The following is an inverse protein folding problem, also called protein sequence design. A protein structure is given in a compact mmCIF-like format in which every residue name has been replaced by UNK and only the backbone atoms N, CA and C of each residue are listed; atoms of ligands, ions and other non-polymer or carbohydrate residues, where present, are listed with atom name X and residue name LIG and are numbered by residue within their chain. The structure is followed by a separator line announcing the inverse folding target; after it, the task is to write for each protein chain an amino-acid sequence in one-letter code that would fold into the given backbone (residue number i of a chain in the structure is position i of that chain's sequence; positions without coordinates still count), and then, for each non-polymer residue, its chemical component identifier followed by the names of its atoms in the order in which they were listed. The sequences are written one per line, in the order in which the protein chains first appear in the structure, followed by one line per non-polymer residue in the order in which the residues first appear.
data_IF_836192763488
#
_entry.id   IF_836192763488
#
_cell.length_a   1.000
_cell.length_b   1.000
_cell.length_c   1.000
_cell.angle_alpha   90.00
_cell.angle_beta   90.00
_cell.angle_gamma   90.00
#
_symmetry.space_group_name_H-M   'P 1'
#
loop_
_entity.id
_entity.type
_entity.pdbx_description
1 polymer ?
#
# COMPACT_ATOMS: atom_id res chain seq x y z
N UNK A 1 5.55 22.75 -13.38
CA UNK A 1 7.19 23.07 -13.81
C UNK A 1 7.55 21.83 -13.90
N UNK A 2 8.04 21.99 -15.75
CA UNK A 2 8.68 21.03 -16.53
C UNK A 2 9.90 21.06 -15.86
N UNK A 3 10.61 20.02 -15.37
CA UNK A 3 11.74 19.80 -14.98
C UNK A 3 12.52 19.66 -15.86
N UNK A 4 13.36 20.22 -16.60
CA UNK A 4 14.64 19.85 -17.28
C UNK A 4 15.20 18.46 -17.15
N UNK A 5 14.84 17.75 -17.80
CA UNK A 5 15.10 15.80 -17.45
C UNK A 5 16.57 16.04 -18.31
N UNK A 6 17.91 15.77 -17.58
CA UNK A 6 18.65 15.64 -18.49
C UNK A 6 18.93 14.00 -18.65
N UNK A 7 19.29 13.65 -20.14
CA UNK A 7 19.07 12.31 -20.40
C UNK A 7 20.95 11.60 -20.75
N UNK A 8 21.29 11.06 -19.58
CA UNK A 8 22.57 10.64 -19.72
C UNK A 8 22.92 9.89 -21.25
N UNK A 9 22.46 9.44 -21.99
CA UNK A 9 22.65 8.78 -23.63
C UNK A 9 21.60 9.33 -24.30
N UNK A 10 21.97 8.99 -25.66
CA UNK A 10 20.79 9.52 -26.55
C UNK A 10 19.81 8.04 -26.56
N UNK A 11 20.11 7.18 -26.29
CA UNK A 11 19.50 6.09 -26.40
C UNK A 11 18.27 6.17 -25.31
N UNK A 12 18.51 6.52 -24.16
CA UNK A 12 17.65 6.60 -22.78
C UNK A 12 16.77 8.13 -22.58
N UNK A 13 17.26 8.65 -24.09
CA UNK A 13 16.57 10.04 -24.07
C UNK A 13 15.13 9.59 -25.34
N UNK A 14 15.90 8.54 -26.10
CA UNK A 14 14.79 8.14 -27.16
C UNK A 14 13.61 7.43 -26.39
N UNK A 15 13.83 6.23 -25.69
CA UNK A 15 13.13 5.66 -24.57
C UNK A 15 12.29 6.24 -24.18
N UNK A 16 12.68 7.35 -23.40
CA UNK A 16 11.60 8.32 -22.74
C UNK A 16 11.35 9.02 -23.88
N UNK A 17 11.12 9.59 -24.65
CA UNK A 17 10.20 10.17 -25.81
C UNK A 17 9.27 8.54 -25.76
N UNK A 18 9.96 7.22 -26.11
CA UNK A 18 9.08 6.59 -26.90
C UNK A 18 7.99 6.10 -25.51
N UNK A 19 8.24 6.33 -23.93
CA UNK A 19 7.46 5.73 -22.69
C UNK A 19 6.36 6.97 -22.58
N UNK A 20 7.11 8.32 -22.84
CA UNK A 20 6.24 9.56 -23.11
C UNK A 20 4.86 10.12 -24.08
N UNK A 21 5.31 8.79 -24.98
CA UNK A 21 3.96 8.81 -25.83
C UNK A 21 3.81 8.03 -25.95
N UNK A 22 3.47 6.99 -25.52
CA UNK A 22 2.85 5.84 -24.85
C UNK A 22 2.16 5.59 -23.92
N UNK A 23 2.57 6.62 -22.71
CA UNK A 23 2.31 6.63 -21.51
C UNK A 23 2.15 8.19 -21.18
N UNK A 24 1.67 8.58 -19.85
CA UNK A 24 1.41 10.29 -19.51
C UNK A 24 2.81 10.45 -19.15
N UNK A 25 3.23 11.86 -18.96
CA UNK A 25 4.45 12.13 -19.32
C UNK A 25 5.08 12.48 -17.21
N UNK A 26 4.36 12.41 -16.40
CA UNK A 26 4.60 12.07 -15.06
C UNK A 26 5.22 10.40 -15.19
N UNK A 27 4.69 9.42 -15.56
CA UNK A 27 4.73 7.87 -15.76
C UNK A 27 6.06 7.61 -16.03
N UNK A 28 6.23 8.11 -17.53
CA UNK A 28 7.79 8.26 -18.29
C UNK A 28 8.89 9.04 -17.16
N UNK A 29 8.79 10.24 -16.80
CA UNK A 29 9.54 10.79 -15.94
C UNK A 29 10.08 9.75 -14.54
N UNK A 30 9.03 8.95 -13.89
CA UNK A 30 9.28 8.22 -13.75
C UNK A 30 10.32 6.93 -13.62
N UNK A 31 9.69 6.45 -15.08
CA UNK A 31 10.23 4.95 -15.16
C UNK A 31 11.76 5.71 -15.64
N UNK A 32 11.77 6.63 -16.34
CA UNK A 32 13.37 7.05 -16.58
C UNK A 32 13.89 7.81 -16.14
N UNK A 33 14.17 8.22 -14.69
CA UNK A 33 14.62 8.47 -12.89
C UNK A 33 15.14 7.30 -12.76
N UNK A 34 14.00 5.96 -12.78
CA UNK A 34 14.76 5.22 -12.19
C UNK A 34 15.10 3.57 -13.34
N UNK A 35 15.60 4.29 -14.95
CA UNK A 35 15.92 3.42 -15.50
C UNK A 35 17.39 4.35 -15.20
N UNK A 36 17.33 5.84 -15.31
CA UNK A 36 18.86 6.40 -15.23
C UNK A 36 19.79 6.16 -14.20
N UNK A 37 19.15 5.52 -12.85
CA UNK A 37 19.30 5.05 -11.96
C UNK A 37 19.73 3.71 -12.05
N UNK A 38 18.98 2.99 -12.60
CA UNK A 38 19.34 1.71 -13.01
C UNK A 38 20.74 1.37 -13.97
N UNK A 39 21.65 2.81 -14.48
CA UNK A 39 22.86 2.38 -15.16
C UNK A 39 23.68 3.08 -14.28
N UNK A 40 23.27 3.84 -13.19
CA UNK A 40 24.06 4.00 -12.29
C UNK A 40 24.77 2.49 -11.65
N UNK A 41 23.31 1.83 -11.46
CA UNK A 41 23.47 0.33 -10.18
C UNK A 41 24.36 0.07 -10.69
N UNK A 42 24.51 -0.51 -11.91
CA UNK A 42 25.36 -1.87 -12.47
C UNK A 42 26.97 -1.77 -12.43
N UNK A 43 27.54 -0.20 -11.76
CA UNK A 43 28.63 0.05 -11.34
C UNK A 43 29.54 -0.14 -9.92
N UNK A 44 27.78 0.38 -9.08
CA UNK A 44 27.31 0.28 -7.55
C UNK A 44 27.03 -0.71 -7.00
N UNK A 45 27.06 -1.61 -7.30
CA UNK A 45 25.99 -3.30 -7.64
C UNK A 45 27.06 -4.22 -7.34
N UNK A 46 28.27 -4.27 -8.24
CA UNK A 46 29.66 -4.80 -8.01
C UNK A 46 30.31 -4.51 -7.18
N UNK A 47 30.39 -3.54 -6.44
CA UNK A 47 31.57 -3.15 -5.32
C UNK A 47 30.93 -3.51 -3.74
N UNK A 48 29.57 -3.71 -3.74
CA UNK A 48 29.16 -3.62 -2.66
C UNK A 48 27.58 -4.90 -1.95
N UNK A 49 27.24 -5.34 -2.57
CA UNK A 49 26.23 -6.38 -2.36
C UNK A 49 24.90 -5.52 -1.77
N UNK A 50 25.26 -4.65 -2.13
CA UNK A 50 24.53 -3.19 -1.54
C UNK A 50 22.74 -2.77 -2.20
N UNK A 51 21.81 -2.91 -1.68
CA UNK A 51 20.49 -2.53 -2.10
C UNK A 51 20.56 -0.84 -1.65
N UNK A 52 19.71 -0.49 -2.95
CA UNK A 52 19.85 0.68 -3.51
C UNK A 52 19.24 2.13 -2.38
N UNK A 53 20.43 3.07 -2.02
CA UNK A 53 20.39 3.92 -1.03
C UNK A 53 19.19 5.05 -1.91
N UNK A 54 18.83 5.07 -3.30
CA UNK A 54 17.91 5.86 -3.62
C UNK A 54 16.46 5.60 -3.72
N UNK A 55 16.55 4.23 -4.40
CA UNK A 55 15.06 3.54 -4.02
C UNK A 55 14.50 3.62 -2.55
N UNK A 56 15.99 2.96 -1.65
CA UNK A 56 15.75 3.25 -0.39
C UNK A 56 15.07 4.57 0.35
N UNK A 57 15.66 5.37 -0.12
CA UNK A 57 15.31 7.03 -0.01
C UNK A 57 14.45 7.13 -0.37
N UNK A 58 13.60 6.62 -1.50
CA UNK A 58 12.10 7.00 -2.11
C UNK A 58 11.21 6.23 -1.36
N UNK A 59 11.69 5.04 -0.83
CA UNK A 59 10.57 3.94 0.28
C UNK A 59 10.20 4.54 1.70
N UNK A 60 11.91 5.47 2.42
CA UNK A 60 11.77 6.13 3.20
C UNK A 60 10.66 7.68 3.00
N UNK A 61 11.51 8.06 1.73
CA UNK A 61 10.65 9.29 1.89
C UNK A 61 8.79 8.82 1.68
N UNK A 62 8.27 7.90 1.79
CA UNK A 62 7.13 7.61 1.07
C UNK A 62 6.56 7.19 2.39
N UNK A 63 7.52 6.88 3.45
CA UNK A 63 7.32 6.08 4.94
C UNK A 63 7.25 5.32 5.31
N UNK A 64 8.30 4.24 4.98
CA UNK A 64 8.84 3.21 5.17
C UNK A 64 10.06 3.02 6.10
N UNK A 65 9.76 3.39 6.91
CA UNK A 65 10.86 3.77 7.87
C UNK A 65 12.15 2.42 8.10
N UNK A 66 11.59 1.06 8.42
CA UNK A 66 12.34 0.23 8.97
C UNK A 66 12.90 -0.82 7.67
N UNK A 67 13.86 -1.37 6.98
CA UNK A 67 14.08 -2.09 6.53
C UNK A 67 15.17 -3.30 7.31
N UNK A 68 14.80 -4.43 7.57
CA UNK A 68 15.74 -4.85 8.83
C UNK A 68 16.30 -6.33 8.01
N UNK A 69 17.06 -6.38 7.80
CA UNK A 69 18.46 -7.04 6.77
C UNK A 69 19.05 -8.24 7.99
N UNK A 70 18.41 -9.10 8.38
CA UNK A 70 18.89 -10.18 9.50
C UNK A 70 18.02 -10.64 10.36
N UNK A 71 16.82 -9.86 10.10
CA UNK A 71 15.96 -10.09 11.87
C UNK A 71 14.88 -11.25 11.80
N UNK A 72 15.15 -12.68 10.64
CA UNK A 72 14.15 -13.63 10.91
C UNK A 72 14.96 -14.79 10.61
N UNK A 73 14.91 -15.61 12.06
CA UNK A 73 15.63 -16.91 12.33
C UNK A 73 14.41 -17.88 11.72
N UNK A 74 13.13 -17.59 11.65
CA UNK A 74 11.74 -18.36 11.79
C UNK A 74 10.47 -18.33 10.61
N UNK A 75 11.24 -17.22 9.49
CA UNK A 75 10.40 -17.24 8.35
C UNK A 75 11.33 -17.38 7.15
N UNK A 76 10.68 -18.31 6.56
CA UNK A 76 11.92 -19.14 5.16
C UNK A 76 11.77 -18.02 3.88
N UNK A 77 11.16 -17.18 3.44
CA UNK A 77 11.22 -16.08 2.78
C UNK A 77 11.07 -14.60 3.03
N UNK A 78 11.55 -13.71 2.63
CA UNK A 78 11.45 -12.48 2.58
C UNK A 78 9.68 -11.98 2.94
N UNK A 79 9.68 -10.58 4.18
CA UNK A 79 9.01 -10.95 5.02
C UNK A 79 8.34 -9.24 4.86
N UNK A 80 6.96 -8.90 4.95
CA UNK A 80 6.57 -7.39 5.53
C UNK A 80 5.62 -6.90 6.53
N UNK A 81 6.12 -6.55 7.03
CA UNK A 81 5.20 -6.13 8.58
C UNK A 81 4.54 -4.42 8.34
N UNK A 82 3.33 -4.07 8.49
CA UNK A 82 2.64 -2.86 8.32
C UNK A 82 2.21 -2.97 9.64
N UNK A 83 2.25 -2.05 10.56
CA UNK A 83 1.86 -1.53 11.74
C UNK A 83 1.39 -0.33 11.77
N UNK A 84 0.79 0.34 12.85
CA UNK A 84 0.92 1.99 13.56
C UNK A 84 1.08 1.61 14.67
N UNK A 85 2.60 2.03 15.19
CA UNK A 85 3.11 2.19 16.30
C UNK A 85 3.14 3.60 16.49
N UNK A 86 3.18 3.95 17.99
CA UNK A 86 2.91 5.45 18.43
C UNK A 86 2.67 6.44 17.30
N UNK A 87 1.61 6.18 16.68
CA UNK A 87 0.90 6.36 15.52
C UNK A 87 1.95 7.23 14.55
N UNK A 88 2.63 6.73 14.04
CA UNK A 88 3.62 6.31 13.22
C UNK A 88 3.07 5.37 12.02
N UNK A 89 2.71 5.10 10.99
CA UNK A 89 2.42 4.40 9.80
C UNK A 89 3.90 3.68 9.91
N UNK A 90 3.95 2.57 10.32
CA UNK A 90 5.43 1.78 9.95
C UNK A 90 5.23 0.57 8.94
N UNK A 91 5.71 0.60 7.81
CA UNK A 91 6.20 -0.51 7.18
C UNK A 91 7.55 -0.91 7.05
N UNK A 92 7.99 -2.01 8.03
CA UNK A 92 8.75 -3.10 7.73
C UNK A 92 9.26 -4.21 6.94
N UNK A 93 10.10 -4.08 6.37
CA UNK A 93 10.38 -5.10 5.37
C UNK A 93 11.94 -5.71 5.59
N UNK A 94 11.51 -7.04 5.93
CA UNK A 94 12.45 -8.37 6.44
C UNK A 94 12.91 -8.78 5.48
N UNK A 95 14.37 -8.94 5.50
CA UNK A 95 15.11 -9.35 4.07
C UNK A 95 16.14 -10.72 4.81
N UNK A 96 16.25 -11.67 4.32
CA UNK A 96 17.30 -12.93 4.61
C UNK A 96 18.12 -12.37 3.93
N UNK A 97 19.66 -12.12 4.23
CA UNK A 97 20.88 -11.90 3.10
C UNK A 97 21.37 -13.14 2.76
N UNK A 98 20.90 -14.25 2.58
CA UNK A 98 21.33 -15.34 1.94
C UNK A 98 19.70 -15.10 0.42
N UNK A 99 18.84 -14.45 0.64
CA UNK A 99 18.44 -14.29 -0.45
C UNK A 99 18.53 -12.95 -1.60
N UNK A 100 19.65 -12.32 -1.34
CA UNK A 100 20.18 -11.39 -1.70
C UNK A 100 21.66 -11.79 -2.56
N UNK A 101 21.07 -13.05 -2.86
CA UNK A 101 22.49 -13.39 -3.37
C UNK A 101 22.23 -14.26 -4.34
N UNK A 102 20.89 -14.65 -4.57
CA UNK A 102 20.24 -16.19 -5.43
C UNK A 102 19.38 -15.28 -5.85
N UNK A 103 19.18 -16.60 -6.65
CA UNK A 103 17.85 -16.44 -7.92
C UNK A 103 16.89 -16.06 -7.26
N UNK A 104 16.34 -15.46 -6.01
CA UNK A 104 15.16 -14.55 -5.18
C UNK A 104 15.38 -13.35 -5.06
N UNK A 105 16.29 -12.83 -5.98
CA UNK A 105 16.30 -11.56 -6.02
C UNK A 105 15.48 -10.85 -6.60
N UNK A 106 14.75 -11.54 -7.67
CA UNK A 106 13.41 -11.08 -8.24
C UNK A 106 11.93 -11.05 -7.10
N UNK A 107 11.73 -12.29 -6.25
CA UNK A 107 10.56 -12.02 -5.16
C UNK A 107 11.18 -10.85 -4.52
N UNK A 108 12.67 -10.64 -3.80
CA UNK A 108 12.94 -9.47 -3.05
C UNK A 108 12.37 -8.54 -3.67
N UNK A 109 12.65 -7.78 -4.86
CA UNK A 109 11.86 -6.80 -5.68
C UNK A 109 10.44 -6.70 -5.72
N UNK A 110 9.39 -7.65 -5.92
CA UNK A 110 8.30 -8.33 -5.46
C UNK A 110 7.64 -7.40 -4.28
N UNK A 111 8.22 -7.98 -2.99
CA UNK A 111 7.64 -7.24 -1.82
C UNK A 111 8.15 -6.09 -1.46
N UNK A 112 9.26 -5.62 -2.38
CA UNK A 112 9.78 -4.41 -2.34
C UNK A 112 8.57 -3.21 -2.48
N UNK A 113 8.29 -3.54 -3.90
CA UNK A 113 7.45 -2.89 -4.98
C UNK A 113 6.10 -2.50 -3.98
N UNK A 114 5.81 -4.07 -3.69
CA UNK A 114 4.05 -4.27 -2.71
C UNK A 114 4.34 -2.80 -2.07
N UNK A 115 5.30 -3.27 -0.77
CA UNK A 115 5.26 -2.10 0.34
C UNK A 115 5.61 -0.54 -0.06
N UNK A 116 6.42 -0.44 -0.89
CA UNK A 116 6.36 0.75 -1.53
C UNK A 116 5.11 1.48 -2.34
N UNK A 117 4.32 1.04 -2.96
CA UNK A 117 2.63 1.07 -3.25
C UNK A 117 2.12 0.90 -1.81
N UNK A 118 2.10 0.79 -0.72
CA UNK A 118 1.24 0.87 -0.33
C UNK A 118 2.17 2.35 1.29
N UNK A 119 3.09 2.49 1.22
CA UNK A 119 3.72 3.55 1.60
C UNK A 119 3.27 4.86 0.85
N UNK A 120 3.10 4.69 -0.80
CA UNK A 120 2.54 5.87 -1.39
C UNK A 120 0.82 6.09 -1.19
N UNK A 121 0.15 4.83 -0.52
CA UNK A 121 -1.13 4.94 -0.74
C UNK A 121 -1.49 5.22 1.02
N UNK A 122 -0.80 5.10 1.93
CA UNK A 122 -0.49 5.38 3.20
C UNK A 122 -0.35 7.60 3.50
N UNK A 123 0.42 7.77 2.14
CA UNK A 123 1.01 9.27 1.83
C UNK A 123 0.35 9.88 1.13
N UNK A 124 -1.10 9.11 0.34
CA UNK A 124 -1.45 10.13 -0.30
C UNK A 124 -2.74 9.92 0.13
N UNK A 125 -3.75 9.06 0.70
CA UNK A 125 -5.10 8.78 1.08
C UNK A 125 -5.15 8.68 2.70
N UNK A 126 -5.98 9.73 2.99
CA UNK A 126 -6.49 10.27 4.57
C UNK A 126 -6.96 9.04 5.02
N UNK A 127 -8.25 8.60 4.64
CA UNK A 127 -9.29 7.65 4.68
C UNK A 127 -8.10 6.31 5.36
N UNK A 128 -7.23 6.34 4.62
CA UNK A 128 -6.12 5.10 5.47
C UNK A 128 -5.48 5.78 6.85
N UNK A 129 -5.55 6.93 7.28
CA UNK A 129 -5.16 7.08 8.19
C UNK A 129 -6.20 7.52 9.06
N UNK A 130 -7.46 7.09 9.05
CA UNK A 130 -8.44 7.69 10.25
C UNK A 130 -9.15 5.97 10.47
N UNK A 131 -7.85 5.58 11.14
CA UNK A 131 -8.00 3.90 11.45
C UNK A 131 -7.69 4.05 13.30
N UNK A 132 -8.55 2.89 13.79
CA UNK A 132 -8.10 2.77 15.41
C UNK A 132 -6.52 2.72 16.01
N UNK A 133 -5.97 2.37 15.14
CA UNK A 133 -4.40 2.52 15.42
C UNK A 133 -3.74 3.41 15.37
N UNK A 134 -4.26 5.21 14.83
CA UNK A 134 -4.42 6.36 14.49
C UNK A 134 -4.34 6.85 15.82
N UNK A 135 -3.98 7.64 16.89
CA UNK A 135 -4.23 7.66 18.56
C UNK A 135 -3.91 9.38 17.86
N UNK A 136 -3.33 9.79 16.71
CA UNK A 136 -3.80 11.57 16.67
C UNK A 136 -4.72 12.10 15.99
N UNK A 137 -5.72 11.26 15.74
CA UNK A 137 -6.48 11.45 15.06
C UNK A 137 -8.05 10.94 16.25
N UNK A 138 -8.95 11.87 15.90
CA UNK A 138 -10.26 11.69 17.03
C UNK A 138 -11.74 10.59 15.72
N UNK A 139 -10.91 10.84 14.57
CA UNK A 139 -11.85 10.65 13.47
C UNK A 139 -11.26 9.05 13.15
N UNK A 140 -12.49 8.08 13.30
CA UNK A 140 -12.18 6.37 12.50
C UNK A 140 -13.23 6.32 11.46
N UNK A 141 -12.61 5.62 10.31
CA UNK A 141 -13.24 5.11 9.76
C UNK A 141 -14.57 3.72 10.01
N UNK A 142 -15.80 3.54 10.09
CA UNK A 142 -16.32 2.35 10.50
C UNK A 142 -15.73 1.08 10.10
N UNK A 143 -15.67 0.05 11.11
CA UNK A 143 -15.21 -1.06 10.71
C UNK A 143 -15.42 -1.77 9.28
N UNK A 144 -17.11 -1.48 8.30
CA UNK A 144 -16.50 -2.02 7.19
C UNK A 144 -16.19 -1.22 6.04
N UNK A 145 -16.12 -0.06 6.27
CA UNK A 145 -14.64 0.74 5.40
C UNK A 145 -14.17 0.48 5.41
N UNK A 146 -13.14 0.65 7.04
CA UNK A 146 -11.83 0.07 7.04
C UNK A 146 -11.51 -0.98 6.38
N UNK A 147 -12.09 -2.24 6.48
CA UNK A 147 -12.20 -3.82 5.51
C UNK A 147 -11.94 -2.92 4.02
N UNK A 148 -13.30 -2.19 3.54
CA UNK A 148 -13.07 -1.99 2.18
C UNK A 148 -12.13 -1.65 1.72
N UNK A 149 -11.67 -0.36 2.35
CA UNK A 149 -10.53 0.70 1.53
C UNK A 149 -9.06 -0.54 1.89
N UNK A 150 -8.90 -1.35 3.21
CA UNK A 150 -7.74 -2.08 3.11
C UNK A 150 -7.53 -3.17 2.21
N UNK A 151 -8.51 -3.67 1.84
CA UNK A 151 -8.75 -4.93 1.17
C UNK A 151 -8.54 -3.80 -0.79
N UNK A 152 -9.16 -2.87 -0.64
CA UNK A 152 -8.70 -2.06 -2.09
C UNK A 152 -7.49 -1.65 -2.01
N UNK A 153 -6.85 -1.79 -1.16
CA UNK A 153 -5.53 -1.22 -0.93
C UNK A 153 -4.78 -2.17 -1.71
N UNK A 154 -4.80 -3.29 -0.87
CA UNK A 154 -4.24 -4.66 -1.68
C UNK A 154 -4.00 -5.05 -2.81
N UNK A 155 -5.60 -5.05 -3.16
CA UNK A 155 -5.84 -5.29 -4.42
C UNK A 155 -4.72 -4.05 -5.48
N UNK A 156 -5.13 -3.03 -5.26
CA UNK A 156 -3.98 -2.19 -5.97
C UNK A 156 -2.84 -2.39 -5.95
N UNK A 157 -2.09 -2.74 -4.83
CA UNK A 157 -0.65 -3.00 -4.98
C UNK A 157 -0.33 -4.21 -5.42
N UNK A 158 -0.99 -5.35 -5.40
CA UNK A 158 -0.70 -6.62 -6.62
C UNK A 158 -0.86 -6.41 -7.67
N UNK A 159 -1.94 -5.75 -8.06
CA UNK A 159 -2.21 -5.40 -9.59
C UNK A 159 -1.04 -4.26 -9.95
N UNK A 160 -0.14 -3.17 -9.38
CA UNK A 160 1.00 -2.66 -9.82
C UNK A 160 1.95 -3.45 -9.88
N UNK A 161 1.79 -3.97 -8.65
CA UNK A 161 3.41 -5.24 -8.46
C UNK A 161 3.14 -5.88 -9.91
N UNK A 162 2.22 -7.00 -10.00
CA UNK A 162 1.82 -7.27 -11.42
C UNK A 162 2.61 -6.93 -12.30
N UNK A 163 1.77 -5.16 -13.09
CA UNK A 163 2.37 -4.79 -13.80
C UNK A 163 3.94 -4.29 -13.98
N UNK A 164 4.56 -4.08 -12.59
CA UNK A 164 5.99 -3.39 -12.93
C UNK A 164 6.49 -4.64 -12.57
N UNK A 165 6.24 -6.25 -12.49
CA UNK A 165 6.85 -7.83 -12.80
C UNK A 165 7.26 -7.80 -14.51
N UNK A 166 5.77 -7.74 -15.01
CA UNK A 166 5.44 -7.93 -16.18
C UNK A 166 6.77 -7.35 -17.21
N UNK A 167 6.98 -5.66 -16.50
CA UNK A 167 7.79 -5.26 -17.32
C UNK A 167 9.22 -4.90 -17.34
N UNK A 168 9.75 -5.52 -15.83
CA UNK A 168 10.84 -6.19 -15.02
C UNK A 168 11.28 -7.68 -16.00
N UNK A 169 10.45 -8.27 -16.22
CA UNK A 169 10.67 -9.74 -16.98
C UNK A 169 10.81 -9.89 -18.23
N UNK A 170 10.55 -8.69 -19.10
CA UNK A 170 9.97 -8.44 -20.64
C UNK A 170 11.66 -8.22 -20.56
N UNK A 171 12.43 -7.10 -19.82
CA UNK A 171 13.27 -6.58 -19.79
C UNK A 171 15.08 -7.39 -19.12
N UNK A 172 14.60 -8.40 -18.40
CA UNK A 172 15.66 -8.58 -17.40
C UNK A 172 14.95 -10.42 -17.40
N UNK A 173 15.06 -10.98 -18.11
CA UNK A 173 14.47 -11.97 -17.70
C UNK A 173 15.06 -13.23 -16.55
N UNK A 174 16.73 -12.92 -16.76
CA UNK A 174 17.45 -13.68 -16.43
C UNK A 174 17.36 -13.52 -14.88
N UNK A 175 16.77 -12.13 -13.98
CA UNK A 175 16.20 -11.81 -12.65
C UNK A 175 15.32 -12.52 -11.89
N UNK A 176 14.44 -13.60 -13.06
CA UNK A 176 13.87 -14.41 -12.23
C UNK A 176 14.17 -15.76 -12.68
N UNK A 177 14.14 -16.62 -11.49
CA UNK A 177 14.30 -18.00 -11.37
C UNK A 177 12.86 -18.85 -12.04
N UNK A 178 13.57 -19.53 -13.07
CA UNK A 178 12.48 -20.71 -14.11
C UNK A 178 11.01 -20.86 -13.40
N UNK A 179 11.51 -21.31 -12.00
CA UNK A 179 9.81 -21.86 -11.41
C UNK A 179 9.56 -21.04 -10.43
N UNK A 180 9.70 -19.82 -10.41
CA UNK A 180 9.11 -18.56 -9.54
C UNK A 180 7.92 -17.72 -10.14
N UNK A 181 8.60 -17.42 -11.65
CA UNK A 181 7.68 -16.97 -12.30
C UNK A 181 6.65 -17.75 -12.56
N UNK A 182 6.52 -19.35 -12.94
CA UNK A 182 5.78 -20.36 -13.35
C UNK A 182 4.88 -20.10 -11.91
N UNK A 183 4.99 -20.29 -11.09
CA UNK A 183 4.11 -20.61 -9.74
C UNK A 183 3.45 -19.33 -8.92
N UNK A 184 4.17 -17.94 -9.21
CA UNK A 184 3.31 -17.09 -8.20
C UNK A 184 2.70 -16.06 -9.20
N UNK A 185 3.87 -15.69 -10.66
CA UNK A 185 3.91 -14.24 -11.33
C UNK A 185 2.52 -14.83 -12.43
N UNK A 186 2.56 -16.68 -13.16
CA UNK A 186 1.92 -16.69 -14.10
C UNK A 186 0.56 -16.84 -13.51
N UNK A 187 0.21 -17.84 -12.71
CA UNK A 187 -0.80 -17.82 -12.01
C UNK A 187 -1.77 -16.86 -11.95
N UNK A 188 -0.92 -15.52 -11.41
CA UNK A 188 -1.56 -14.86 -10.95
C UNK A 188 -2.34 -13.21 -12.72
N UNK A 189 -1.14 -13.27 -13.24
CA UNK A 189 -0.35 -12.69 -15.04
C UNK A 189 -1.38 -13.56 -15.79
N UNK A 190 -1.32 -14.47 -15.64
CA UNK A 190 -1.75 -15.25 -16.75
C UNK A 190 -1.15 -15.66 -18.23
N UNK A 191 -0.12 -14.80 -18.54
CA UNK A 191 0.50 -14.23 -19.77
C UNK A 191 1.77 -13.19 -19.40
N UNK A 192 2.79 -13.69 -19.97
CA UNK A 192 4.13 -12.97 -20.21
C UNK A 192 4.42 -11.59 -20.92
N UNK A 193 3.21 -11.09 -21.47
CA UNK A 193 2.54 -10.18 -22.36
C UNK A 193 1.81 -8.97 -21.61
N UNK A 194 2.67 -7.63 -21.73
CA UNK A 194 2.18 -6.71 -21.22
C UNK A 194 0.81 -6.29 -22.28
N UNK A 195 0.57 -6.32 -22.93
CA UNK A 195 -0.46 -6.27 -23.74
C UNK A 195 -1.95 -7.44 -23.59
N UNK A 196 -1.13 -8.47 -23.08
CA UNK A 196 -2.56 -9.37 -22.44
C UNK A 196 -3.20 -9.25 -21.30
N UNK A 197 -1.85 -8.15 -20.42
CA UNK A 197 -2.17 -7.94 -18.89
C UNK A 197 -3.80 -6.87 -18.89
N UNK A 198 -4.86 -7.85 -18.72
CA UNK A 198 -6.01 -7.04 -18.39
C UNK A 198 -6.18 -7.01 -17.27
N UNK A 199 -6.14 -5.75 -16.79
CA UNK A 199 -6.47 -5.35 -15.13
C UNK A 199 -7.73 -5.49 -14.73
N UNK A 200 -8.94 -6.05 -15.56
CA UNK A 200 -10.06 -6.43 -14.73
C UNK A 200 -9.62 -7.97 -14.56
N UNK A 201 -9.05 -8.76 -14.92
CA UNK A 201 -9.06 -9.80 -14.90
C UNK A 201 -8.09 -10.28 -13.79
N UNK A 202 -7.10 -9.49 -13.70
CA UNK A 202 -6.37 -9.48 -12.33
C UNK A 202 -7.15 -9.16 -11.15
N UNK A 203 -8.06 -8.18 -11.26
CA UNK A 203 -8.68 -7.75 -9.91
C UNK A 203 -9.61 -9.09 -9.77
N UNK A 204 -9.80 -9.15 -11.08
CA UNK A 204 -11.18 -11.23 -10.22
C UNK A 204 -10.10 -12.36 -9.67
N UNK A 205 -9.08 -12.29 -9.93
CA UNK A 205 -7.77 -13.18 -10.30
C UNK A 205 -7.74 -13.09 -8.08
N UNK A 206 -7.24 -11.83 -7.87
CA UNK A 206 -7.41 -10.96 -6.72
C UNK A 206 -8.10 -11.17 -6.15
N UNK A 207 -10.01 -10.67 -6.37
CA UNK A 207 -11.22 -10.91 -5.56
C UNK A 207 -11.39 -12.00 -4.46
N UNK A 208 -11.00 -13.48 -5.46
CA UNK A 208 -10.94 -14.22 -4.69
C UNK A 208 -9.99 -14.61 -3.73
N UNK A 209 -9.01 -14.00 -3.55
CA UNK A 209 -7.58 -14.68 -3.26
C UNK A 209 -7.74 -13.70 -2.15
N UNK A 210 -8.02 -12.41 -1.73
CA UNK A 210 -8.33 -11.40 -0.87
C UNK A 210 -9.63 -11.94 0.00
N UNK A 211 -10.49 -12.05 -0.59
CA UNK A 211 -11.87 -12.65 0.24
C UNK A 211 -11.47 -13.39 1.29
N UNK A 212 -11.20 -14.40 1.27
CA UNK A 212 -10.99 -14.94 1.83
C UNK A 212 -10.00 -15.09 3.14
N UNK A 213 -8.22 -14.43 2.66
CA UNK A 213 -7.39 -14.71 3.71
C UNK A 213 -7.52 -13.14 4.19
N UNK A 214 -7.36 -12.16 3.37
CA UNK A 214 -7.68 -10.74 3.93
C UNK A 214 -8.96 -10.33 4.59
N UNK A 215 -9.41 -10.70 4.04
CA UNK A 215 -10.81 -10.16 4.94
C UNK A 215 -10.73 -10.63 6.56
N UNK A 216 -10.23 -12.21 6.65
CA UNK A 216 -10.41 -12.55 7.66
C UNK A 216 -9.78 -11.94 8.93
N UNK A 217 -8.11 -11.77 8.09
CA UNK A 217 -7.34 -10.84 8.59
C UNK A 217 -7.37 -9.71 9.52
N UNK A 218 -8.25 -8.80 8.70
CA UNK A 218 -8.46 -7.60 8.93
C UNK A 218 -9.22 -8.09 10.16
N UNK A 219 -10.40 -8.17 9.60
CA UNK A 219 -11.61 -9.04 10.82
C UNK A 219 -10.99 -9.05 12.25
N UNK A 220 -9.77 -10.11 12.07
CA UNK A 220 -9.45 -10.52 13.75
C UNK A 220 -9.01 -9.35 14.26
N UNK A 221 -8.38 -8.38 13.07
CA UNK A 221 -7.45 -7.38 14.10
C UNK A 221 -8.42 -6.03 14.05
N UNK A 222 -9.66 -5.92 13.70
CA UNK A 222 -10.63 -5.29 14.25
C UNK A 222 -11.54 -5.86 15.51
N UNK A 223 -11.54 -7.05 15.90
CA UNK A 223 -12.02 -7.72 17.17
C UNK A 223 -11.11 -7.81 18.30
N UNK A 224 -9.76 -7.67 17.60
CA UNK A 224 -8.56 -7.46 19.01
C UNK A 224 -8.47 -6.21 19.38
N UNK A 225 -8.34 -5.20 18.29
CA UNK A 225 -8.69 -3.64 18.85
C UNK A 225 -10.11 -3.67 19.33
N UNK A 226 -11.12 -4.07 19.42
CA UNK A 226 -12.36 -3.75 19.98
C UNK A 226 -12.48 -4.39 21.31
N UNK A 227 -11.70 -5.63 21.56
CA UNK A 227 -11.28 -5.98 22.75
C UNK A 227 -10.17 -5.54 23.66
N UNK A 228 -9.44 -4.74 22.88
CA UNK A 228 -8.22 -4.12 23.92
C UNK A 228 -8.99 -2.76 24.15
N UNK A 229 -9.82 -2.30 23.70
CA UNK A 229 -10.77 -0.86 23.62
C UNK A 229 -10.31 0.00 22.86
N UNK A 230 -9.56 0.14 22.27
CA UNK A 230 -9.28 0.78 21.07
C UNK A 230 -10.24 2.02 20.60
N UNK A 231 -11.46 1.46 20.29
CA UNK A 231 -12.33 2.54 19.87
C UNK A 231 -13.13 3.05 20.90
N UNK A 232 -12.74 2.83 22.40
CA UNK A 232 -13.62 3.84 23.08
C UNK A 232 -13.26 5.21 22.70
N UNK A 233 -11.83 5.69 22.22
CA UNK A 233 -11.54 7.43 21.94
C UNK A 233 -12.67 7.96 20.70
N UNK A 234 -13.06 6.67 20.00
CA UNK A 234 -14.07 7.45 19.06
C UNK A 234 -15.43 7.65 18.93
N UNK A 235 -15.84 7.31 20.17
CA UNK A 235 -17.46 7.44 20.34
C UNK A 235 -17.96 8.58 19.89
N UNK A 236 -19.05 8.28 18.69
CA UNK A 236 -19.80 9.59 17.63
C UNK A 236 -18.73 9.94 16.98
N UNK A 237 -17.08 9.51 16.33
CA UNK A 237 -16.64 10.11 15.40
C UNK A 237 -16.21 9.38 14.24
N UNK A 238 -17.23 8.11 13.98
CA UNK A 238 -17.05 7.11 13.18
C UNK A 238 -17.78 8.11 11.93
N UNK A 239 -17.02 7.62 10.80
CA UNK A 239 -17.25 8.07 9.15
C UNK A 239 -17.20 7.10 8.36
N UNK A 240 -17.83 7.40 7.41
CA UNK A 240 -17.80 6.50 6.06
C UNK A 240 -16.65 7.23 5.13
N UNK A 241 -16.13 6.04 4.01
CA UNK A 241 -15.41 6.48 2.98
C UNK A 241 -16.31 7.38 1.65
N UNK A 242 -15.90 7.96 0.84
CA UNK A 242 -16.64 8.49 0.06
C UNK A 242 -15.82 7.72 -1.79
N UNK A 243 -16.38 8.19 -2.72
CA UNK A 243 -15.93 7.87 -3.79
C UNK A 243 -14.50 8.76 -4.17
N UNK A 244 -14.35 9.56 -3.76
CA UNK A 244 -12.87 10.29 -4.04
C UNK A 244 -11.45 9.85 -2.56
N UNK A 245 -12.00 9.14 -1.62
CA UNK A 245 -11.02 8.27 -0.80
C UNK A 245 -10.99 6.92 -1.24
N UNK A 246 -11.50 6.52 -2.00
CA UNK A 246 -11.60 5.33 -3.07
C UNK A 246 -10.65 5.08 -4.57
N UNK A 247 -10.98 6.37 -4.85
CA UNK A 247 -10.21 6.91 -5.67
C UNK A 247 -8.44 7.21 -5.51
N UNK A 248 -8.23 8.23 -4.02
CA UNK A 248 -7.20 8.33 -3.67
C UNK A 248 -5.99 7.05 -3.01
N UNK A 249 -6.85 5.75 -2.99
CA UNK A 249 -5.93 4.53 -2.82
C UNK A 249 -5.09 4.43 -4.02
N UNK A 250 -6.15 4.00 -4.92
CA UNK A 250 -5.09 4.35 -6.52
C UNK A 250 -4.77 5.42 -6.75
N UNK A 251 -4.45 6.15 -6.58
CA UNK A 251 -3.60 7.32 -7.17
C UNK A 251 -2.01 6.88 -6.30
N UNK A 252 -1.47 6.36 -7.08
CA UNK A 252 -0.23 5.89 -7.25
C UNK A 252 0.75 5.58 -8.38
N UNK A 253 1.82 4.96 -8.48
CA UNK A 253 2.69 4.35 -9.64
C UNK A 253 1.27 3.57 -10.46
N UNK A 254 1.38 3.61 -11.83
CA UNK A 254 0.99 3.28 -13.00
C UNK A 254 -0.47 4.05 -12.95
N UNK A 255 -1.77 3.19 -13.71
CA UNK A 255 -2.92 4.11 -13.90
C UNK A 255 -3.92 3.33 -12.34
N UNK A 256 -4.69 4.54 -12.39
CA UNK A 256 -5.59 4.30 -11.41
C UNK A 256 -6.43 2.89 -11.67
N UNK A 257 -6.34 2.16 -10.93
CA UNK A 257 -7.77 1.14 -11.13
C UNK A 257 -9.22 1.53 -10.45
N UNK A 258 -9.28 2.20 -9.53
CA UNK A 258 -10.58 2.71 -8.69
C UNK A 258 -11.16 4.27 -9.57
N UNK A 259 -11.40 4.05 -11.11
CA UNK A 259 -12.05 5.25 -12.04
C UNK A 259 -13.74 5.06 -11.57
N UNK A 260 -14.19 5.67 -12.16
CA UNK A 260 -15.76 5.97 -11.71
C UNK A 260 -16.09 4.85 -13.06
N UNK A 261 -15.88 4.78 -14.13
CA UNK A 261 -16.45 3.62 -14.67
C UNK A 261 -15.87 2.10 -14.11
N UNK A 262 -15.09 1.63 -13.54
CA UNK A 262 -14.64 0.23 -13.06
C UNK A 262 -15.09 0.82 -11.58
N UNK A 263 -15.76 1.47 -10.82
CA UNK A 263 -16.99 1.44 -9.53
C UNK A 263 -18.25 0.98 -9.87
N UNK A 264 -18.30 1.69 -10.89
CA UNK A 264 -20.05 1.71 -10.99
C UNK A 264 -20.23 0.15 -11.79
N UNK A 265 -19.27 -0.55 -12.41
CA UNK A 265 -19.28 -2.01 -12.94
C UNK A 265 -18.82 -2.98 -11.83
N UNK A 266 -18.31 -2.26 -10.85
CA UNK A 266 -17.93 -3.80 -9.65
C UNK A 266 -18.73 -2.68 -7.95
N UNK A 267 -19.28 -3.33 -7.88
CA UNK A 267 -20.01 -2.61 -6.92
C UNK A 267 -19.18 -2.77 -5.42
N UNK A 268 -18.96 -4.04 -5.62
CA UNK A 268 -18.14 -4.34 -3.93
C UNK A 268 -17.21 -3.19 -4.06
N UNK A 269 -16.61 -2.59 -4.98
CA UNK A 269 -15.38 -1.44 -4.51
C UNK A 269 -16.24 -0.13 -3.38
N UNK A 270 -17.52 -0.31 -4.00
CA UNK A 270 -17.89 0.93 -2.69
C UNK A 270 -18.57 -0.11 -1.85
N UNK A 271 -18.59 -1.61 -1.74
CA UNK A 271 -19.13 -2.38 -0.80
C UNK A 271 -18.47 -3.55 -0.64
N UNK A 272 -17.53 -3.77 0.63
CA UNK A 272 -16.77 -4.74 0.63
C UNK A 272 -17.86 -5.96 1.01
N UNK A 273 -19.12 -5.81 1.64
CA UNK A 273 -20.05 -6.71 2.45
C UNK A 273 -20.64 -7.83 1.02
N UNK A 274 -20.80 -7.03 -0.03
CA UNK A 274 -20.69 -7.94 -1.57
C UNK A 274 -20.06 -9.28 -1.78
N UNK A 275 -19.10 -9.29 -1.50
CA UNK A 275 -17.66 -10.32 -1.45
C UNK A 275 -17.49 -10.93 -0.50
N UNK A 276 -17.95 -10.83 1.14
CA UNK A 276 -18.11 -11.66 2.41
C UNK A 276 -19.45 -12.55 2.38
N UNK A 277 -18.54 -13.77 3.03
CA UNK A 277 -19.59 -14.73 3.17
C UNK A 277 -20.47 -14.57 4.47
N UNK A 278 -21.18 -15.37 4.87
CA UNK A 278 -22.21 -15.07 6.06
C UNK A 278 -21.68 -15.63 7.23
N UNK A 279 -20.46 -15.93 7.39
CA UNK A 279 -19.69 -16.01 8.94
C UNK A 279 -18.86 -14.61 8.92
N UNK A 280 -18.86 -13.80 7.57
CA UNK A 280 -17.76 -12.75 7.78
C UNK A 280 -18.78 -11.78 8.41
N UNK A 281 -19.98 -11.60 7.50
CA UNK A 281 -20.67 -10.49 7.40
C UNK A 281 -21.16 -10.98 9.15
N UNK A 282 -21.45 -11.49 9.82
CA UNK A 282 -22.22 -11.70 11.37
C UNK A 282 -20.61 -11.47 11.84
N UNK A 283 -19.74 -11.81 11.30
CA UNK A 283 -18.63 -10.99 12.59
C UNK A 283 -18.56 -9.32 12.50
N UNK A 284 -18.22 -9.12 11.29
CA UNK A 284 -18.37 -7.41 10.91
C UNK A 284 -19.46 -7.03 11.81
N UNK A 285 -21.13 -7.33 12.11
CA UNK A 285 -21.99 -7.23 12.10
C UNK A 285 -22.14 -6.94 13.98
N UNK A 286 -21.38 -8.09 14.28
CA UNK A 286 -21.14 -7.90 16.09
C UNK A 286 -19.93 -6.93 16.18
N UNK A 287 -19.01 -6.57 15.19
CA UNK A 287 -18.42 -5.15 15.72
C UNK A 287 -19.01 -3.81 15.51
N UNK A 288 -20.17 -3.63 14.67
CA UNK A 288 -21.11 -2.64 14.37
C UNK A 288 -21.98 -2.31 14.89
N UNK A 289 -22.01 -3.26 15.59
CA UNK A 289 -23.10 -3.31 16.81
C UNK A 289 -22.83 -2.89 18.15
N UNK A 290 -21.60 -3.45 18.33
CA UNK A 290 -20.71 -3.30 19.83
C UNK A 290 -20.01 -1.79 19.50
N UNK A 291 -20.11 -1.29 18.50
CA UNK A 291 -19.51 0.07 18.57
C UNK A 291 -21.08 1.31 17.97
N UNK A 292 -22.26 0.84 18.09
CA UNK A 292 -23.57 1.75 17.80
C UNK A 292 -23.67 2.00 16.51
N UNK A 293 -22.97 1.26 15.67
CA UNK A 293 -23.20 1.51 14.41
C UNK A 293 -24.21 1.06 13.15
N UNK A 294 -25.48 1.70 13.23
CA UNK A 294 -26.40 1.16 13.30
C UNK A 294 -27.11 2.00 11.86
N UNK A 295 -26.61 2.39 11.46
CA UNK A 295 -27.17 2.96 10.05
C UNK A 295 -25.90 3.74 9.03
N UNK A 296 -25.30 2.84 8.32
CA UNK A 296 -24.10 3.49 8.14
C UNK A 296 -24.01 4.43 6.58
N UNK A 297 -25.27 4.58 6.23
CA UNK A 297 -25.38 5.73 5.02
C UNK A 297 -25.98 7.43 5.99
N UNK A 298 -26.12 7.06 6.82
CA UNK A 298 -26.72 8.37 7.55
C UNK A 298 -25.42 8.95 8.61
N UNK A 299 -23.95 8.25 8.56
CA UNK A 299 -22.74 8.29 8.88
C UNK A 299 -22.28 9.75 8.08
N UNK A 300 -21.53 10.89 8.73
CA UNK A 300 -20.68 11.84 7.32
C UNK A 300 -20.07 11.49 6.76
N UNK A 301 -19.74 11.61 5.81
CA UNK A 301 -18.17 11.32 4.71
C UNK A 301 -16.81 11.77 5.80
N UNK A 302 -15.69 11.38 5.66
CA UNK A 302 -14.44 11.81 6.12
C UNK A 302 -14.31 13.25 5.38
N UNK A 303 -14.57 13.66 4.61
CA UNK A 303 -14.75 14.93 3.78
C UNK A 303 -15.28 16.19 4.60
N UNK A 304 -17.06 15.52 5.01
CA UNK A 304 -17.89 16.80 5.62
C UNK A 304 -17.27 16.41 7.34
N UNK A 305 -16.97 15.36 7.76
CA UNK A 305 -16.46 15.34 8.98
C UNK A 305 -15.02 16.27 9.53
N UNK A 306 -14.28 16.31 8.57
CA UNK A 306 -13.50 17.41 8.42
C UNK A 306 -13.38 18.34 8.03
N UNK A 307 -14.70 18.91 7.25
CA UNK A 307 -15.28 20.44 7.27
C UNK A 307 -16.05 20.91 8.25
N UNK A 308 -16.48 20.00 9.31
CA UNK A 308 -17.28 20.41 10.21
C UNK A 308 -16.13 20.94 11.04
N UNK A 309 -15.14 20.35 11.18
CA UNK A 309 -14.22 20.95 12.37
C UNK A 309 -12.83 21.74 11.61
N UNK A 310 -13.46 22.53 10.89
CA UNK A 310 -12.39 23.45 9.98
C UNK A 310 -11.32 23.17 9.11
N UNK A 311 -11.26 21.58 8.47
CA UNK A 311 -10.04 20.97 8.61
C UNK A 311 -9.73 20.69 7.22
N UNK A 312 -8.84 20.76 6.08
CA UNK A 312 -8.91 19.97 5.29
C UNK A 312 -8.60 18.75 5.11
N UNK A 313 -8.34 17.31 4.26
CA UNK A 313 -7.69 16.35 3.93
C UNK A 313 -6.32 16.53 4.18
N UNK A 314 -5.78 17.18 3.33
CA UNK A 314 -4.29 17.75 3.52
C UNK A 314 -3.62 18.23 5.13
N UNK A 315 -4.71 19.11 5.57
CA UNK A 315 -4.55 19.07 7.02
C UNK A 315 -4.00 18.07 7.59
N UNK A 316 -5.43 16.89 7.43
CA UNK A 316 -5.59 15.91 8.08
C UNK A 316 -4.46 14.70 8.28
N UNK A 317 -3.67 15.09 6.72
CA UNK A 317 -2.54 14.02 6.40
C UNK A 317 -1.20 14.36 7.13
N UNK A 318 -1.20 15.39 7.25
CA UNK A 318 -0.40 16.35 7.90
C UNK A 318 -0.45 16.22 9.48
N UNK A 319 -1.49 16.00 10.07
CA UNK A 319 -1.60 15.90 11.61
C UNK A 319 -1.02 14.43 11.98
N UNK A 320 -1.58 13.44 11.26
CA UNK A 320 -1.79 12.15 11.54
C UNK A 320 -0.45 11.45 10.89
N UNK A 321 0.53 12.37 10.66
CA UNK A 321 2.03 12.39 10.40
C UNK A 321 3.57 12.83 11.09
N UNK A 322 2.34 13.41 11.72
CA UNK A 322 3.76 14.06 13.15
C UNK A 322 4.19 13.33 13.90
N UNK A 323 5.32 13.18 13.64
CA UNK A 323 6.09 12.56 14.95
C UNK A 323 6.31 12.71 15.84
N UNK A 324 5.57 11.25 16.63
CA UNK A 324 5.22 11.13 17.77
C UNK A 324 6.31 12.13 18.91
N UNK A 325 5.87 13.00 19.56
CA UNK A 325 7.02 14.04 20.35
C UNK A 325 7.41 13.50 21.16
N UNK A 326 9.08 12.56 21.63
CA UNK A 326 9.17 11.22 22.55
C UNK A 326 8.47 12.35 23.74
N UNK A 327 7.62 11.41 24.33
CA UNK A 327 7.08 11.84 25.70
C UNK A 327 8.97 11.86 26.55
N UNK A 328 8.91 12.90 26.58
CA UNK A 328 10.20 12.78 27.69
C UNK A 328 9.65 11.87 28.53
N UNK A 329 10.68 10.84 29.22
CA UNK A 329 10.41 10.10 30.01
C UNK A 329 10.16 10.83 31.75
N UNK A 330 9.07 10.55 31.80
CA UNK A 330 8.56 10.97 33.26
C UNK A 330 9.46 10.70 34.34
N UNK A 331 10.52 11.70 34.71
CA UNK A 331 11.50 11.88 35.67
C UNK A 331 10.66 11.62 36.85
N UNK A 332 10.18 10.22 37.29
CA UNK A 332 9.82 10.04 38.75
C UNK A 332 10.36 10.66 39.51
N UNK A 333 10.26 11.45 40.22
CA UNK A 333 10.97 12.28 41.33
C UNK A 333 10.58 11.19 42.56
N UNK A 334 11.33 10.55 42.74
CA UNK A 334 11.38 9.86 43.74
C UNK A 334 11.29 10.75 45.18
N UNK A 335 10.00 10.11 45.76
CA UNK A 335 9.88 10.74 47.30
C UNK A 335 11.26 10.94 48.22
N UNK A 336 11.64 12.18 48.89
CA UNK A 336 12.86 12.87 49.92
C UNK A 336 12.48 12.39 50.62
#
# INVERSE_FOLDING_TARGET
MKKDITFKTPQLREDFLFVAKETNYRTAVHFIELIQQCEKFDKINRKLGGIFPEFWQAVRDAGCRNVNIDAINESPNAGAYQAFSEGEFINEIWLRKENLNTEYIGYTYLTLYHEYIHSIQHKNTAALLATPSNPRTKICLTPSDYLNLHTLMEQDAFVKQAYLITELYAQKPQLFGNDEVDNWIIPIIGTTKKEELDSSKLISSFENYLTNSYIDRYLGRLEERLEDGDFGRFQNNFVRIDHNDIYSVGDTVCENLFTPEHIKNKPYISDITLIMNDEQKTRLQKIEDSLNITNHEKLPTLEEALRKQGMTKQDFLAISRQEAVPQSPKIEQSPQ
#
